data_IF_797548220820
#
_entry.id   IF_797548220820
#
_cell.length_a   1.000
_cell.length_b   1.000
_cell.length_c   1.000
_cell.angle_alpha   90.00
_cell.angle_beta   90.00
_cell.angle_gamma   90.00
#
_symmetry.space_group_name_H-M   'P 1'
#
loop_
_entity.id
_entity.type
_entity.pdbx_description
1 polymer ?
#
# COMPACT_ATOMS: atom_id res chain seq x y z
N UNK A 1 -2.49 -9.62 37.09
CA UNK A 1 -1.50 -8.36 36.91
C UNK A 1 -0.90 -8.68 35.05
N UNK A 2 -0.66 -7.73 34.78
CA UNK A 2 0.11 -7.36 33.60
C UNK A 2 -0.36 -7.98 32.44
N UNK A 3 -1.23 -7.03 31.58
CA UNK A 3 -1.31 -7.04 30.13
C UNK A 3 -0.90 -6.21 29.27
N UNK A 4 0.25 -7.36 28.41
CA UNK A 4 0.95 -7.04 27.98
C UNK A 4 0.60 -6.14 26.89
N UNK A 5 0.70 -4.86 26.75
CA UNK A 5 0.05 -4.31 25.43
C UNK A 5 1.35 -3.91 24.38
N UNK A 6 0.77 -4.47 22.94
CA UNK A 6 1.68 -4.25 22.08
C UNK A 6 2.36 -3.17 21.63
N UNK A 7 2.83 -2.75 21.37
CA UNK A 7 3.31 -1.11 21.06
C UNK A 7 2.96 -1.01 19.72
N UNK A 8 2.31 -0.07 19.45
CA UNK A 8 1.86 0.33 17.87
C UNK A 8 3.04 0.94 17.52
N UNK A 9 3.95 0.29 16.30
CA UNK A 9 4.75 1.36 15.75
C UNK A 9 3.76 2.53 14.38
N UNK A 10 3.41 3.13 14.62
CA UNK A 10 2.93 4.12 13.67
C UNK A 10 4.56 4.66 13.34
N UNK A 11 5.11 4.42 11.98
CA UNK A 11 6.43 5.13 11.85
C UNK A 11 5.67 6.58 10.58
N UNK A 12 5.80 7.22 11.08
CA UNK A 12 5.60 8.73 10.57
C UNK A 12 7.60 9.02 10.20
N UNK A 13 7.92 8.84 9.50
CA UNK A 13 9.09 9.23 9.01
C UNK A 13 8.74 10.66 8.31
N UNK A 14 8.97 12.00 8.80
CA UNK A 14 9.05 13.22 8.35
C UNK A 14 10.60 13.23 8.30
N UNK A 15 11.18 12.92 7.56
CA UNK A 15 12.57 13.51 6.57
C UNK A 15 12.74 14.97 6.45
N UNK A 16 12.87 15.65 6.98
CA UNK A 16 13.38 17.27 6.85
C UNK A 16 14.35 16.73 6.47
N UNK A 17 14.74 16.69 4.97
CA UNK A 17 16.20 17.45 4.44
C UNK A 17 15.92 18.00 3.46
N UNK A 18 15.89 19.31 3.03
CA UNK A 18 16.75 20.08 2.46
C UNK A 18 16.47 19.79 0.81
N UNK A 19 15.43 19.91 0.08
CA UNK A 19 15.28 20.43 -1.60
C UNK A 19 15.41 21.94 -1.98
N UNK A 20 16.44 22.66 -2.05
CA UNK A 20 16.35 23.82 -2.67
C UNK A 20 17.32 23.70 -4.19
N UNK A 21 16.19 24.63 -4.87
CA UNK A 21 17.32 24.40 -6.45
C UNK A 21 18.05 24.99 -6.42
N UNK A 22 19.53 24.31 -6.87
CA UNK A 22 20.86 25.59 -7.27
C UNK A 22 20.05 26.58 -8.26
N UNK A 23 20.37 28.06 -8.06
CA UNK A 23 20.35 28.48 -9.10
C UNK A 23 21.52 28.34 -10.25
N UNK A 24 21.23 28.46 -11.49
CA UNK A 24 22.51 28.31 -12.50
C UNK A 24 23.35 29.14 -12.24
N UNK A 25 24.38 29.04 -12.52
CA UNK A 25 25.69 29.58 -12.77
C UNK A 25 25.87 30.03 -13.95
N UNK A 26 26.09 31.34 -13.93
CA UNK A 26 26.26 32.17 -15.64
C UNK A 26 27.57 32.05 -15.92
N UNK A 27 27.86 30.84 -17.28
CA UNK A 27 28.71 30.61 -18.48
C UNK A 27 28.54 31.66 -19.21
N UNK A 28 29.73 32.70 -19.41
CA UNK A 28 30.05 33.52 -20.51
C UNK A 28 30.56 32.71 -21.70
N UNK A 29 30.04 32.38 -22.40
CA UNK A 29 29.95 31.89 -23.90
C UNK A 29 29.54 32.55 -25.21
N UNK A 30 30.68 33.06 -25.68
CA UNK A 30 29.97 34.22 -27.46
C UNK A 30 29.19 33.26 -28.64
N UNK A 31 28.41 33.93 -29.16
CA UNK A 31 28.09 33.15 -30.09
C UNK A 31 26.61 33.33 -30.47
N UNK A 32 25.56 34.01 -30.76
CA UNK A 32 23.98 34.54 -31.40
C UNK A 32 24.31 33.66 -33.16
N UNK A 33 23.73 33.26 -34.26
CA UNK A 33 22.26 33.53 -34.02
C UNK A 33 20.66 32.89 -33.47
N UNK A 34 20.00 33.61 -33.28
CA UNK A 34 18.12 32.97 -33.50
C UNK A 34 17.61 31.94 -33.97
N UNK A 35 17.59 31.12 -32.88
CA UNK A 35 16.51 30.37 -33.28
C UNK A 35 14.68 30.40 -32.42
N UNK A 36 14.52 30.63 -33.20
CA UNK A 36 12.97 31.27 -32.63
C UNK A 36 12.26 30.20 -31.61
N UNK A 37 12.31 30.96 -30.12
CA UNK A 37 11.50 30.37 -29.17
C UNK A 37 10.84 31.85 -28.76
N UNK A 38 9.33 31.65 -28.91
CA UNK A 38 8.43 33.51 -27.91
C UNK A 38 9.29 33.40 -26.65
N UNK A 39 10.02 34.67 -26.54
CA UNK A 39 10.01 35.06 -25.11
C UNK A 39 8.87 35.25 -24.18
N UNK A 40 8.53 34.46 -23.30
CA UNK A 40 7.56 34.39 -22.98
C UNK A 40 7.92 35.30 -21.71
N UNK A 41 7.15 36.50 -21.91
CA UNK A 41 7.34 37.45 -20.75
C UNK A 41 7.74 36.78 -19.39
N UNK A 42 7.87 37.12 -18.36
CA UNK A 42 8.58 37.24 -16.91
C UNK A 42 7.48 36.66 -16.23
N UNK A 43 6.04 37.23 -16.95
CA UNK A 43 5.06 37.14 -16.38
C UNK A 43 4.34 35.61 -16.25
N UNK A 44 4.51 35.11 -17.22
CA UNK A 44 4.41 33.70 -18.07
C UNK A 44 5.40 32.55 -17.23
N UNK A 45 6.70 32.92 -17.20
CA UNK A 45 7.62 32.27 -16.73
C UNK A 45 7.09 32.09 -14.69
N UNK A 46 6.76 33.08 -14.47
CA UNK A 46 6.53 33.26 -12.70
C UNK A 46 5.04 32.54 -12.79
N UNK A 47 4.12 32.42 -13.52
CA UNK A 47 3.07 32.08 -13.52
C UNK A 47 3.31 30.57 -13.37
N UNK A 48 4.47 30.41 -15.01
CA UNK A 48 4.48 28.54 -14.58
C UNK A 48 5.60 27.51 -13.92
N UNK A 49 6.49 28.73 -13.00
CA UNK A 49 7.07 28.24 -11.65
C UNK A 49 5.87 28.42 -10.56
N UNK A 50 5.13 29.26 -10.52
CA UNK A 50 4.27 29.32 -9.33
C UNK A 50 3.07 28.21 -9.79
N UNK A 51 2.59 27.88 -10.72
CA UNK A 51 1.67 26.58 -11.08
C UNK A 51 3.02 25.09 -10.77
N UNK A 52 4.13 25.35 -10.84
CA UNK A 52 5.14 24.10 -10.65
C UNK A 52 4.94 24.02 -9.25
N UNK A 53 5.13 24.77 -8.49
CA UNK A 53 5.70 25.54 -7.33
C UNK A 53 4.38 24.58 -6.28
N UNK A 54 3.07 25.43 -6.80
CA UNK A 54 1.85 24.99 -6.12
C UNK A 54 1.93 23.72 -6.27
N UNK A 55 1.79 22.72 -7.31
CA UNK A 55 1.59 21.40 -7.93
C UNK A 55 3.03 20.21 -7.56
N UNK A 56 4.36 20.58 -7.01
CA UNK A 56 5.10 20.33 -6.30
C UNK A 56 5.13 20.54 -4.59
N UNK A 57 4.44 21.83 -3.81
CA UNK A 57 4.27 21.58 -2.91
C UNK A 57 2.59 20.89 -2.75
N UNK A 58 1.86 21.23 -3.04
CA UNK A 58 0.29 20.65 -3.20
C UNK A 58 1.02 18.80 -2.93
N UNK A 59 1.70 17.97 -3.24
CA UNK A 59 2.40 17.03 -3.18
C UNK A 59 3.15 16.78 -1.57
N UNK A 60 3.88 17.52 -1.52
CA UNK A 60 5.07 17.62 -0.26
C UNK A 60 3.38 18.28 1.10
N UNK A 61 2.40 18.57 0.77
CA UNK A 61 1.59 18.50 2.13
C UNK A 61 0.62 17.44 2.19
N UNK A 62 0.46 16.94 1.06
CA UNK A 62 -0.89 15.38 1.22
C UNK A 62 -0.50 14.70 2.54
N UNK A 63 -1.49 14.31 3.47
CA UNK A 63 -0.85 12.90 3.97
C UNK A 63 -0.33 11.81 3.01
N UNK A 64 0.33 10.93 2.88
CA UNK A 64 0.20 9.60 2.66
C UNK A 64 -0.86 8.73 2.45
N UNK A 65 -2.04 8.51 1.55
CA UNK A 65 -3.30 7.22 1.56
C UNK A 65 -2.96 6.40 2.27
N UNK A 66 -3.25 6.03 3.37
CA UNK A 66 -3.03 4.72 4.11
C UNK A 66 -3.91 3.58 3.84
N UNK A 67 -3.07 2.80 3.55
CA UNK A 67 -3.39 0.53 3.47
C UNK A 67 -3.41 0.06 4.79
N UNK A 68 -4.33 -0.71 4.65
CA UNK A 68 -4.00 -1.74 5.82
C UNK A 68 -3.66 -2.88 5.06
N UNK A 69 -2.52 -3.59 6.01
CA UNK A 69 -2.42 -4.87 5.50
C UNK A 69 -2.64 -5.47 6.38
N UNK A 70 -3.59 -6.43 6.17
CA UNK A 70 -4.15 -7.67 7.31
C UNK A 70 -4.06 -8.78 7.11
N UNK A 71 -3.42 -9.61 7.80
CA UNK A 71 -2.72 -11.04 7.49
C UNK A 71 -3.49 -11.85 8.82
N UNK A 72 -4.24 -12.90 8.23
CA UNK A 72 -4.64 -13.96 9.22
C UNK A 72 -3.93 -14.99 9.91
N UNK A 73 -4.41 -15.90 10.39
CA UNK A 73 -4.04 -17.05 11.04
C UNK A 73 -3.13 -17.61 10.73
N UNK A 74 -2.00 -18.47 11.61
CA UNK A 74 -0.66 -19.07 11.29
C UNK A 74 0.39 -18.61 10.61
N UNK A 75 0.03 -16.96 9.63
CA UNK A 75 1.39 -16.41 9.02
C UNK A 75 2.43 -15.30 9.93
N UNK A 76 2.19 -15.78 11.19
CA UNK A 76 3.66 -15.59 11.97
C UNK A 76 4.14 -16.76 11.94
N UNK A 77 3.82 -17.87 11.39
CA UNK A 77 5.17 -18.78 11.47
C UNK A 77 5.79 -19.03 10.27
N UNK A 78 5.91 -18.27 9.26
CA UNK A 78 5.97 -18.16 8.39
C UNK A 78 7.26 -18.15 8.14
N UNK A 79 8.31 -19.14 7.12
CA UNK A 79 9.60 -19.21 7.11
C UNK A 79 10.24 -19.98 7.86
N UNK A 80 9.05 -20.66 9.05
CA UNK A 80 9.83 -21.65 10.09
C UNK A 80 9.25 -22.79 10.06
N UNK A 81 8.15 -23.33 8.99
CA UNK A 81 7.40 -24.87 8.22
C UNK A 81 7.24 -24.56 6.99
N UNK A 82 7.81 -25.67 6.89
CA UNK A 82 7.12 -25.99 5.23
C UNK A 82 7.83 -25.18 4.18
N UNK A 83 9.15 -25.06 3.88
CA UNK A 83 9.67 -24.16 3.07
C UNK A 83 9.25 -24.43 1.46
N UNK A 84 9.27 -25.32 1.36
CA UNK A 84 8.83 -26.35 -0.19
C UNK A 84 7.48 -25.45 -0.42
N UNK A 85 6.82 -24.89 0.14
CA UNK A 85 5.39 -24.73 0.33
C UNK A 85 5.34 -22.97 -0.22
N UNK A 86 6.16 -22.46 1.28
CA UNK A 86 5.42 -21.03 1.16
C UNK A 86 6.71 -20.52 1.50
N UNK A 87 7.65 -20.55 0.95
CA UNK A 87 9.24 -20.13 0.64
C UNK A 87 9.85 -19.82 2.59
N UNK A 88 11.22 -19.57 2.24
CA UNK A 88 12.01 -19.53 3.48
C UNK A 88 11.65 -18.13 4.00
N UNK A 89 10.90 -17.20 3.40
CA UNK A 89 10.46 -15.41 3.59
C UNK A 89 9.49 -15.90 5.16
N UNK A 90 10.06 -14.64 6.01
CA UNK A 90 9.50 -14.69 7.48
C UNK A 90 8.36 -13.56 7.11
N UNK A 91 7.39 -13.40 8.42
CA UNK A 91 6.43 -12.41 7.92
C UNK A 91 7.11 -11.10 8.25
N UNK A 92 8.31 -10.76 8.94
CA UNK A 92 9.09 -9.50 8.60
C UNK A 92 9.88 -9.15 7.45
N UNK A 93 9.60 -10.15 6.70
CA UNK A 93 10.38 -9.94 5.67
C UNK A 93 9.12 -9.60 4.42
N UNK A 94 7.75 -10.37 4.57
CA UNK A 94 6.20 -9.45 4.12
C UNK A 94 6.22 -8.07 4.29
N UNK A 95 6.58 -7.51 5.70
CA UNK A 95 6.64 -6.16 5.98
C UNK A 95 7.59 -5.55 5.43
N UNK A 96 8.97 -5.94 5.11
CA UNK A 96 9.41 -4.99 4.64
C UNK A 96 9.39 -5.14 2.70
N UNK A 97 9.28 -5.88 2.21
CA UNK A 97 8.19 -5.97 1.10
C UNK A 97 7.40 -4.89 0.94
N UNK A 98 6.36 -4.89 1.81
CA UNK A 98 5.38 -3.85 1.80
C UNK A 98 5.81 -2.61 1.80
N UNK A 99 6.40 -2.40 3.42
CA UNK A 99 6.96 -0.72 3.38
C UNK A 99 7.90 -0.39 2.02
N UNK A 100 8.82 -1.42 1.47
CA UNK A 100 9.69 -0.83 0.29
C UNK A 100 8.71 -0.55 -1.17
N UNK A 101 7.52 -1.40 -1.03
CA UNK A 101 6.69 -0.97 -2.24
C UNK A 101 5.64 0.42 -1.97
N UNK A 102 5.63 0.35 -0.84
CA UNK A 102 4.47 1.81 -0.07
C UNK A 102 5.60 2.97 -0.54
N UNK A 103 6.39 2.65 0.05
CA UNK A 103 7.33 3.95 -0.53
C UNK A 103 7.81 4.42 -1.54
N UNK A 104 7.59 3.42 -2.76
CA UNK A 104 8.14 4.01 -4.40
C UNK A 104 6.47 4.36 -4.57
N UNK A 105 5.60 4.00 -4.44
CA UNK A 105 3.93 4.30 -4.62
C UNK A 105 3.25 5.76 -4.06
N UNK A 106 4.44 6.31 -2.79
CA UNK A 106 3.64 7.58 -1.75
C UNK A 106 2.62 7.04 -1.36
N UNK A 107 2.53 6.08 -0.56
CA UNK A 107 1.37 5.18 0.60
C UNK A 107 2.22 5.38 1.84
N UNK A 108 1.39 5.03 2.74
CA UNK A 108 1.40 4.71 4.28
C UNK A 108 0.57 3.32 3.90
N UNK A 109 1.13 2.66 5.11
CA UNK A 109 1.13 1.48 5.36
C UNK A 109 0.73 1.11 6.86
N UNK A 110 -0.29 0.53 7.24
CA UNK A 110 -0.75 -0.61 8.48
C UNK A 110 -0.63 -1.70 8.36
N UNK A 111 0.63 -2.53 8.52
CA UNK A 111 1.04 -3.86 8.70
C UNK A 111 0.43 -4.57 9.73
N UNK A 112 0.09 -5.67 9.81
CA UNK A 112 -0.66 -6.27 10.90
C UNK A 112 -0.68 -8.12 10.78
N UNK A 113 -1.34 -9.00 11.86
CA UNK A 113 -1.41 -9.92 12.29
C UNK A 113 -1.81 -10.77 13.35
N UNK A 114 -2.77 -11.07 12.89
CA UNK A 114 -3.52 -12.09 14.04
C UNK A 114 -4.00 -13.45 13.74
N UNK A 115 -3.99 -14.42 14.95
CA UNK A 115 -4.90 -15.45 14.92
C UNK A 115 -6.22 -15.69 15.42
N UNK A 116 -6.91 -14.20 16.13
CA UNK A 116 -7.80 -13.87 16.37
C UNK A 116 -8.89 -13.65 15.32
N UNK A 117 -9.75 -14.23 15.05
CA UNK A 117 -10.95 -14.03 13.93
C UNK A 117 -11.28 -12.21 14.78
N UNK A 118 -12.46 -12.80 15.44
CA UNK A 118 -12.90 -11.59 15.74
C UNK A 118 -11.67 -9.84 16.21
N UNK A 119 -10.55 -10.66 16.31
CA UNK A 119 -9.83 -8.96 16.42
C UNK A 119 -9.15 -8.99 14.79
N UNK A 120 -9.18 -9.27 13.98
CA UNK A 120 -9.39 -9.35 12.52
C UNK A 120 -10.30 -8.15 11.99
N UNK A 121 -11.68 -8.90 12.20
CA UNK A 121 -12.83 -8.30 11.94
C UNK A 121 -12.59 -6.92 12.49
N UNK A 122 -12.63 -6.51 13.74
CA UNK A 122 -12.47 -5.04 14.36
C UNK A 122 -11.29 -4.16 13.69
N UNK A 123 -10.24 -4.96 13.22
CA UNK A 123 -9.22 -3.93 12.48
C UNK A 123 -9.93 -3.99 10.89
N UNK A 124 -10.72 -4.73 10.66
CA UNK A 124 -11.43 -4.32 9.04
C UNK A 124 -11.85 -3.31 9.61
N UNK A 125 -13.11 -3.22 10.82
CA UNK A 125 -14.08 -2.18 10.93
C UNK A 125 -13.91 -0.87 11.17
N UNK A 126 -12.08 -1.01 11.78
CA UNK A 126 -11.50 0.23 12.12
C UNK A 126 -10.85 0.71 10.76
N UNK A 127 -10.70 0.15 10.20
CA UNK A 127 -10.33 0.48 8.92
C UNK A 127 -11.22 1.82 7.69
N UNK A 128 -12.63 1.84 8.12
CA UNK A 128 -13.59 2.49 7.47
C UNK A 128 -13.33 4.06 7.73
N UNK A 129 -12.54 4.50 8.91
CA UNK A 129 -12.73 5.62 9.34
C UNK A 129 -11.01 5.92 9.10
N UNK A 130 -10.00 5.75 8.73
CA UNK A 130 -8.52 5.86 8.93
C UNK A 130 -7.92 5.35 7.13
N UNK A 131 -8.04 4.47 6.52
CA UNK A 131 -7.99 3.88 5.34
C UNK A 131 -8.37 4.03 4.55
N UNK A 132 -7.64 4.44 3.07
CA UNK A 132 -8.84 4.49 1.56
C UNK A 132 -8.36 3.04 0.86
N UNK A 133 -7.65 1.92 1.63
CA UNK A 133 -8.17 0.67 0.96
C UNK A 133 -7.76 -0.61 2.31
N UNK A 134 -7.74 -1.92 1.75
CA UNK A 134 -7.62 -2.88 2.62
C UNK A 134 -6.92 -3.81 1.92
N UNK A 135 -5.86 -4.57 2.07
CA UNK A 135 -5.21 -5.82 1.57
C UNK A 135 -5.07 -6.86 2.65
N UNK A 136 -5.81 -7.93 2.33
CA UNK A 136 -5.96 -8.87 3.23
C UNK A 136 -5.26 -9.82 3.15
N UNK A 137 -4.80 -10.63 3.68
CA UNK A 137 -4.25 -12.01 3.93
C UNK A 137 -5.04 -13.05 4.59
N UNK A 138 -6.47 -13.52 4.15
CA UNK A 138 -7.27 -13.75 5.49
C UNK A 138 -6.81 -15.75 5.91
N UNK A 139 -5.79 -16.25 5.16
CA UNK A 139 -4.97 -17.82 5.45
C UNK A 139 -6.08 -18.52 5.28
N UNK A 140 -6.36 -19.28 6.81
CA UNK A 140 -7.17 -20.01 7.08
C UNK A 140 -8.75 -19.67 7.24
N UNK A 141 -9.01 -18.02 7.11
CA UNK A 141 -9.98 -17.44 7.54
C UNK A 141 -10.72 -17.26 6.28
N UNK A 142 -10.17 -17.60 4.68
CA UNK A 142 -10.95 -17.51 3.50
C UNK A 142 -11.61 -18.38 3.58
N UNK A 143 -11.31 -19.77 3.89
CA UNK A 143 -12.47 -21.10 3.63
C UNK A 143 -13.72 -20.62 4.62
N UNK A 144 -13.47 -20.18 5.90
CA UNK A 144 -14.50 -20.40 7.25
C UNK A 144 -15.39 -19.60 7.47
N UNK A 145 -14.49 -17.75 7.41
CA UNK A 145 -14.94 -16.92 7.84
C UNK A 145 -16.00 -16.24 7.28
N UNK A 146 -17.39 -16.56 7.57
CA UNK A 146 -18.77 -15.32 7.08
C UNK A 146 -18.69 -14.21 7.57
N UNK A 147 -18.33 -14.09 8.79
CA UNK A 147 -18.26 -12.99 9.59
C UNK A 147 -16.86 -12.01 9.21
N UNK A 148 -15.80 -12.19 8.34
CA UNK A 148 -14.91 -11.73 8.46
C UNK A 148 -15.43 -11.10 6.65
N UNK A 149 -16.03 -12.01 5.88
CA UNK A 149 -16.65 -11.35 4.34
C UNK A 149 -17.79 -9.98 4.89
N UNK A 150 -18.84 -10.67 6.20
CA UNK A 150 -19.62 -9.55 6.57
C UNK A 150 -19.00 -8.01 6.55
N UNK A 151 -17.87 -8.26 7.49
CA UNK A 151 -16.68 -7.34 8.09
C UNK A 151 -16.45 -6.20 6.90
N UNK A 152 -16.16 -6.97 6.19
CA UNK A 152 -15.27 -6.22 4.22
C UNK A 152 -16.19 -5.51 3.78
N UNK A 153 -17.58 -6.73 3.17
CA UNK A 153 -18.79 -6.04 2.75
C UNK A 153 -19.30 -4.55 3.20
N UNK A 154 -18.96 -4.32 4.93
CA UNK A 154 -19.40 -3.53 5.71
C UNK A 154 -18.77 -2.07 5.67
N UNK A 155 -17.06 -2.15 5.02
CA UNK A 155 -16.41 -1.25 4.83
C UNK A 155 -16.16 0.11 3.74
N UNK A 156 -17.18 -0.39 3.15
CA UNK A 156 -16.83 0.30 1.74
C UNK A 156 -15.61 0.70 1.28
N UNK A 157 -14.81 0.02 1.28
CA UNK A 157 -13.46 -0.03 0.85
C UNK A 157 -12.89 -0.21 -0.14
N UNK A 158 -11.91 -0.39 -0.93
CA UNK A 158 -11.61 -1.06 -2.03
C UNK A 158 -10.56 -2.16 -1.58
N UNK A 159 -11.38 -3.93 -1.52
CA UNK A 159 -10.43 -4.59 -0.82
C UNK A 159 -9.67 -5.75 -2.30
N UNK A 160 -8.45 -6.32 -1.64
CA UNK A 160 -7.47 -7.06 -2.64
C UNK A 160 -7.11 -8.08 -1.27
N UNK A 161 -7.43 -9.34 -1.90
CA UNK A 161 -7.22 -10.95 -1.44
C UNK A 161 -5.99 -11.23 -1.80
N UNK A 162 -4.99 -11.44 -1.00
CA UNK A 162 -3.63 -11.81 -1.39
C UNK A 162 -3.69 -13.49 -0.35
N UNK A 163 -2.94 -14.49 -1.57
CA UNK A 163 -2.68 -15.88 -0.93
C UNK A 163 -1.41 -16.05 -1.36
N UNK A 164 0.20 -16.28 -0.98
CA UNK A 164 1.05 -16.22 -1.04
C UNK A 164 1.09 -17.69 -1.84
N UNK A 165 0.44 -19.20 -1.40
CA UNK A 165 0.52 -19.95 -2.41
C UNK A 165 -0.55 -20.36 -3.05
N UNK A 166 -0.47 -21.01 -4.56
CA UNK A 166 -1.90 -21.00 -5.64
C UNK A 166 -3.15 -21.89 -4.73
N UNK A 167 -3.95 -21.38 -3.87
CA UNK A 167 -5.09 -22.08 -3.60
C UNK A 167 -5.35 -23.20 -4.39
N UNK A 168 -5.93 -22.50 -5.13
CA UNK A 168 -6.76 -24.00 -6.30
C UNK A 168 -5.80 -25.03 -6.49
N UNK A 169 -4.70 -25.02 -6.37
CA UNK A 169 -3.48 -26.68 -6.22
C UNK A 169 -3.77 -27.06 -5.19
N UNK A 170 -4.16 -26.79 -4.39
CA UNK A 170 -4.47 -26.89 -3.36
C UNK A 170 -5.39 -28.14 -3.06
N UNK A 171 -5.87 -28.67 -1.20
CA UNK A 171 -7.33 -29.50 -1.18
C UNK A 171 -8.58 -28.87 -1.22
N UNK A 172 -9.63 -29.34 -1.86
CA UNK A 172 -10.70 -28.89 -2.41
C UNK A 172 -11.11 -28.11 -1.64
N UNK A 173 -10.94 -27.65 -0.49
CA UNK A 173 -11.62 -26.88 0.78
C UNK A 173 -11.17 -25.64 0.56
N UNK A 174 -9.72 -25.76 -0.04
CA UNK A 174 -9.37 -24.79 -0.23
C UNK A 174 -9.61 -23.56 -1.51
N UNK A 175 -10.26 -24.45 -2.29
CA UNK A 175 -10.14 -23.59 -3.72
C UNK A 175 -11.19 -22.92 -3.44
N UNK A 176 -12.30 -22.39 -2.19
CA UNK A 176 -13.38 -21.35 -1.97
C UNK A 176 -12.81 -20.79 -1.11
N UNK A 177 -12.64 -19.30 -0.99
CA UNK A 177 -12.66 -18.17 -0.17
C UNK A 177 -14.19 -17.38 -0.33
N UNK A 178 -14.81 -16.86 0.96
CA UNK A 178 -15.82 -16.34 1.10
C UNK A 178 -15.29 -14.87 1.05
N UNK A 179 -13.97 -14.44 1.34
CA UNK A 179 -13.04 -13.21 1.61
C UNK A 179 -13.59 -12.87 -0.34
N UNK A 180 -13.13 -13.59 -1.01
CA UNK A 180 -13.27 -13.47 -2.78
C UNK A 180 -14.67 -12.49 -2.97
N UNK A 181 -15.54 -12.89 -2.41
CA UNK A 181 -16.82 -12.57 -2.54
C UNK A 181 -16.86 -11.09 -2.46
N UNK A 182 -15.80 -10.22 -1.37
CA UNK A 182 -16.07 -8.89 -0.83
C UNK A 182 -14.59 -8.05 -1.82
N UNK A 183 -13.76 -9.04 -2.27
CA UNK A 183 -12.48 -8.32 -2.86
C UNK A 183 -13.11 -7.94 -4.11
N UNK A 184 -12.22 -6.73 -4.54
CA UNK A 184 -12.53 -6.12 -6.02
C UNK A 184 -10.94 -7.20 -6.88
N UNK A 185 -10.07 -8.06 -6.44
CA UNK A 185 -9.09 -8.45 -6.74
C UNK A 185 -8.91 -9.45 -5.93
N UNK A 186 -7.99 -10.49 -6.30
CA UNK A 186 -7.70 -11.69 -5.44
C UNK A 186 -6.10 -11.73 -6.34
N UNK A 187 -4.76 -12.08 -5.46
CA UNK A 187 -3.84 -12.40 -6.02
C UNK A 187 -3.33 -13.33 -5.22
N UNK A 188 -3.30 -14.86 -6.10
CA UNK A 188 -2.51 -16.01 -5.36
C UNK A 188 -1.41 -16.69 -6.02
N UNK A 189 -0.86 -17.50 -5.30
CA UNK A 189 0.70 -18.14 -5.68
C UNK A 189 1.79 -17.78 -6.30
N UNK A 190 1.54 -16.40 -5.58
CA UNK A 190 3.30 -15.31 -6.86
C UNK A 190 4.04 -15.24 -5.43
N UNK A 191 3.85 -16.46 -4.43
CA UNK A 191 4.75 -15.55 -3.23
C UNK A 191 4.50 -14.48 -2.60
N UNK A 192 5.50 -14.47 -1.55
CA UNK A 192 5.42 -12.81 -0.63
C UNK A 192 5.66 -11.15 -1.75
N UNK A 193 5.34 -11.42 -3.27
CA UNK A 193 5.48 -10.80 -4.14
C UNK A 193 3.89 -10.41 -4.50
N UNK A 194 3.55 -11.17 -4.21
CA UNK A 194 1.78 -10.49 -4.11
C UNK A 194 1.10 -9.46 -3.51
N UNK A 195 1.97 -9.39 -2.28
CA UNK A 195 1.96 -8.10 -1.66
C UNK A 195 2.02 -6.83 -2.12
N UNK A 196 2.93 -6.91 -3.03
CA UNK A 196 3.74 -6.10 -3.51
C UNK A 196 2.73 -5.16 -5.04
N UNK A 197 2.84 -6.32 -5.43
CA UNK A 197 1.56 -5.91 -6.52
C UNK A 197 -0.18 -5.77 -6.25
N UNK A 198 -0.43 -6.05 -5.07
CA UNK A 198 -1.67 -5.77 -4.39
C UNK A 198 -1.54 -4.28 -4.02
N UNK A 199 -0.58 -3.90 -3.82
CA UNK A 199 -0.17 -2.23 -3.22
C UNK A 199 -0.38 -1.66 -4.60
N UNK A 200 0.43 -1.95 -5.49
CA UNK A 200 0.40 -1.20 -6.87
C UNK A 200 -0.65 -1.11 -7.24
N UNK A 201 -1.74 -2.51 -7.61
CA UNK A 201 -3.01 -2.26 -8.00
C UNK A 201 -3.98 -1.72 -6.98
N UNK A 202 -3.76 -1.35 -5.42
CA UNK A 202 -4.70 -0.63 -5.34
C UNK A 202 -3.99 0.94 -5.16
N UNK A 203 -2.53 1.60 -5.30
CA UNK A 203 -2.47 2.74 -6.01
C UNK A 203 -3.67 3.17 -6.75
N UNK A 204 -3.65 1.85 -7.92
CA UNK A 204 -4.82 2.67 -9.14
C UNK A 204 -6.07 2.82 -9.06
N UNK A 205 -6.53 2.07 -7.84
CA UNK A 205 -7.59 1.64 -7.66
C UNK A 205 -8.35 3.00 -6.64
N UNK A 206 -7.38 3.81 -5.30
CA UNK A 206 -7.98 4.63 -5.07
C UNK A 206 -7.76 6.23 -5.98
N UNK A 207 -6.49 6.15 -6.69
CA UNK A 207 -6.36 7.37 -7.52
C UNK A 207 -7.78 7.73 -8.37
N UNK A 208 -8.12 6.69 -8.79
CA UNK A 208 -9.45 6.48 -9.79
C UNK A 208 -10.92 6.97 -9.09
N UNK A 209 -10.75 6.47 -7.76
CA UNK A 209 -12.23 7.13 -6.98
C UNK A 209 -12.40 8.80 -6.67
N UNK A 210 -10.93 9.36 -6.34
CA UNK A 210 -10.41 10.93 -6.81
C UNK A 210 -11.03 11.71 -7.93
N UNK A 211 -11.26 10.88 -8.96
CA UNK A 211 -11.39 11.73 -10.44
C UNK A 211 -12.98 11.83 -10.36
N UNK A 212 -13.62 10.93 -9.77
CA UNK A 212 -15.44 10.68 -10.15
C UNK A 212 -16.09 11.54 -9.05
#
# INVERSE_FOLDING_TARGET
MAKKRQIQRVFVLTSHSGCWPHTPRQMAGTGSPEQVFPEFSAAYQSLLLDAAWHRATARCTMERPLIAVLNGPNLNMLGQRQPEIYGSATLDDVEQICIQAADKLDLAIDFRQTNIEGELISWVQDCRKRARGIIINPAGYSHTSVALLDALLATDLPVIEVHISNIHRREPFRHMSYVSRAAVGVICGLGVTGYSLALQAMTDLILHEDDQ
#
